data_IF_663730734958
#
_entry.id   IF_663730734958
#
_cell.length_a   1.000
_cell.length_b   1.000
_cell.length_c   1.000
_cell.angle_alpha   90.00
_cell.angle_beta   90.00
_cell.angle_gamma   90.00
#
_symmetry.space_group_name_H-M   'P 1'
#
loop_
_entity.id
_entity.type
_entity.pdbx_description
1 polymer ?
#
# COMPACT_ATOMS: atom_id res chain seq x y z
N UNK A 1 69.57 -17.66 16.38
CA UNK A 1 68.42 -17.93 15.74
C UNK A 1 67.66 -17.00 16.10
N UNK A 2 66.88 -15.85 15.89
CA UNK A 2 65.78 -15.12 16.17
C UNK A 2 64.64 -15.46 15.26
N UNK A 3 63.41 -15.68 15.81
CA UNK A 3 62.60 -16.26 15.15
C UNK A 3 61.44 -14.87 14.63
N UNK A 4 60.87 -14.75 13.45
CA UNK A 4 60.21 -13.63 13.27
C UNK A 4 59.14 -13.51 14.14
N UNK A 5 58.25 -12.41 14.25
CA UNK A 5 57.05 -12.06 14.60
C UNK A 5 56.06 -11.94 13.25
N UNK A 6 54.86 -12.67 14.02
CA UNK A 6 53.69 -12.93 12.21
C UNK A 6 53.37 -12.00 12.14
N UNK A 7 53.04 -11.25 10.54
CA UNK A 7 52.79 -10.40 10.66
C UNK A 7 51.17 -10.24 10.63
N UNK A 8 50.90 -9.18 10.88
CA UNK A 8 49.06 -8.58 11.25
C UNK A 8 48.75 -8.42 10.03
N UNK A 9 47.70 -8.92 9.62
CA UNK A 9 46.96 -8.99 8.36
C UNK A 9 46.49 -6.86 8.25
N UNK A 10 46.80 -6.16 7.23
CA UNK A 10 46.38 -5.29 7.18
C UNK A 10 44.96 -4.97 7.01
N UNK A 11 44.16 -4.23 7.98
CA UNK A 11 42.64 -4.15 7.88
C UNK A 11 42.27 -3.15 6.77
N UNK A 12 41.89 -3.72 5.86
CA UNK A 12 41.24 -3.77 5.14
C UNK A 12 40.19 -2.65 4.86
N UNK A 13 40.10 -0.80 5.09
CA UNK A 13 39.16 0.42 5.36
C UNK A 13 38.75 0.80 4.33
N UNK A 14 37.47 -0.59 4.56
CA UNK A 14 35.80 -0.67 3.66
C UNK A 14 35.66 0.86 3.49
N UNK A 15 36.15 1.52 2.53
CA UNK A 15 35.65 2.68 2.27
C UNK A 15 33.99 2.65 1.41
N UNK A 16 33.36 3.64 2.18
CA UNK A 16 31.83 3.66 1.96
C UNK A 16 31.71 4.21 0.65
N UNK A 17 30.87 3.46 0.16
CA UNK A 17 30.27 3.05 -1.38
C UNK A 17 29.74 4.66 -1.05
N UNK A 18 30.29 5.57 -1.48
CA UNK A 18 29.89 7.17 -1.97
C UNK A 18 28.77 6.86 -3.41
N UNK A 19 27.43 6.41 -2.93
CA UNK A 19 26.52 7.00 -3.51
C UNK A 19 25.61 7.59 -2.76
N UNK A 20 25.25 8.98 -3.80
CA UNK A 20 24.54 10.17 -2.99
C UNK A 20 23.25 9.35 -2.83
N UNK A 21 22.68 9.62 -1.45
CA UNK A 21 20.90 9.66 -1.39
C UNK A 21 20.06 9.96 -2.40
N UNK A 22 20.73 10.79 -3.13
CA UNK A 22 19.93 11.41 -4.14
C UNK A 22 19.84 9.88 -5.47
N UNK A 23 20.86 9.54 -5.37
CA UNK A 23 21.38 8.32 -6.47
C UNK A 23 20.10 7.03 -6.46
N UNK A 24 20.38 6.80 -5.13
CA UNK A 24 19.18 5.76 -4.98
C UNK A 24 17.49 6.31 -5.13
N UNK A 25 17.00 7.79 -5.03
CA UNK A 25 16.05 7.72 -5.17
C UNK A 25 15.65 7.88 -6.70
N UNK A 26 16.98 8.57 -7.07
CA UNK A 26 16.54 8.25 -8.77
C UNK A 26 16.18 6.91 -9.54
N UNK A 27 17.17 5.90 -8.76
CA UNK A 27 16.80 4.02 -9.09
C UNK A 27 15.19 3.85 -8.82
N UNK A 28 14.82 3.95 -7.85
CA UNK A 28 13.33 3.85 -7.15
C UNK A 28 12.06 4.29 -7.84
N UNK A 29 12.89 5.65 -8.49
CA UNK A 29 11.60 6.29 -9.61
C UNK A 29 11.09 6.03 -10.31
N UNK A 30 11.42 4.72 -10.78
CA UNK A 30 10.75 4.05 -11.82
C UNK A 30 10.30 2.13 -11.08
N UNK A 31 8.96 2.51 -10.23
CA UNK A 31 8.17 1.75 -9.71
C UNK A 31 7.73 0.54 -10.12
N UNK A 32 8.55 -0.45 -10.05
CA UNK A 32 8.31 -1.42 -10.72
C UNK A 32 7.04 -2.52 -10.29
N UNK A 33 5.70 -2.65 -11.39
CA UNK A 33 4.65 -3.13 -11.25
C UNK A 33 4.75 -4.01 -9.77
N UNK A 34 3.64 -4.45 -8.97
CA UNK A 34 3.51 -5.73 -8.24
C UNK A 34 3.81 -6.79 -8.40
N UNK A 35 3.74 -7.35 -9.66
CA UNK A 35 3.13 -8.46 -10.40
C UNK A 35 4.90 -9.15 -11.02
N UNK A 36 6.14 -8.03 -10.86
CA UNK A 36 7.24 -9.08 -10.99
C UNK A 36 7.97 -9.44 -10.05
N UNK A 37 7.17 -9.64 -8.89
CA UNK A 37 8.34 -10.09 -7.46
C UNK A 37 7.50 -11.64 -7.34
N UNK A 38 7.73 -12.40 -8.03
CA UNK A 38 7.39 -13.97 -7.79
C UNK A 38 8.17 -14.67 -6.70
N UNK A 39 8.97 -14.12 -6.10
CA UNK A 39 9.86 -14.30 -4.83
C UNK A 39 9.11 -13.65 -3.54
N UNK A 40 9.74 -14.33 -2.40
CA UNK A 40 8.99 -14.01 -1.03
C UNK A 40 9.71 -12.28 -0.77
N UNK A 41 9.00 -11.53 -0.32
CA UNK A 41 9.44 -10.20 -0.12
C UNK A 41 10.66 -10.14 0.71
N UNK A 42 11.73 -8.88 0.63
CA UNK A 42 12.73 -8.75 1.42
C UNK A 42 12.17 -8.32 3.29
N UNK A 43 12.75 -9.03 3.91
CA UNK A 43 13.07 -8.67 5.31
C UNK A 43 12.41 -7.16 5.54
N UNK A 44 11.24 -6.71 6.32
CA UNK A 44 11.33 -5.30 6.44
C UNK A 44 12.73 -4.49 6.24
N UNK A 45 13.63 -4.60 7.00
CA UNK A 45 14.24 -3.36 6.77
C UNK A 45 15.66 -3.47 5.56
N UNK A 46 15.49 -4.94 5.04
CA UNK A 46 15.81 -4.60 3.92
C UNK A 46 15.73 -4.47 2.47
N UNK A 47 14.22 -4.22 3.09
CA UNK A 47 13.35 -3.53 2.05
C UNK A 47 13.34 -2.41 1.11
N UNK A 48 13.51 -2.40 -0.18
CA UNK A 48 14.11 -1.07 -0.96
C UNK A 48 12.88 -0.03 -0.52
N UNK A 49 11.87 0.00 -0.63
CA UNK A 49 10.70 0.73 -0.73
C UNK A 49 10.90 1.13 0.91
N UNK A 50 10.85 0.50 1.48
CA UNK A 50 11.64 0.99 3.12
C UNK A 50 13.00 1.62 3.49
N UNK A 51 14.04 1.88 2.57
CA UNK A 51 15.03 2.41 2.86
C UNK A 51 14.86 3.23 1.98
N UNK A 52 14.60 3.39 0.83
CA UNK A 52 13.84 4.68 0.34
C UNK A 52 13.36 5.62 0.75
N UNK A 53 12.25 4.90 2.07
CA UNK A 53 11.16 6.37 2.35
C UNK A 53 12.35 6.93 3.28
N UNK A 54 12.83 6.21 4.56
CA UNK A 54 13.28 6.54 5.19
C UNK A 54 14.49 7.66 4.73
N UNK A 55 15.56 7.55 4.08
CA UNK A 55 15.90 8.34 2.95
C UNK A 55 16.16 9.46 2.23
N UNK A 56 14.35 9.33 2.10
CA UNK A 56 13.54 10.37 1.51
C UNK A 56 13.17 11.36 2.42
N UNK A 57 13.21 10.65 3.68
CA UNK A 57 12.83 12.10 5.09
C UNK A 57 13.79 12.53 5.43
N UNK A 58 15.44 12.00 5.08
CA UNK A 58 16.53 12.71 5.47
C UNK A 58 16.31 14.39 4.51
N UNK A 59 16.31 13.62 3.08
CA UNK A 59 16.33 14.35 2.15
C UNK A 59 15.36 15.80 2.48
N UNK A 60 14.14 15.52 2.79
CA UNK A 60 13.31 15.92 2.82
C UNK A 60 13.16 17.45 3.46
N UNK A 61 13.83 16.56 4.87
CA UNK A 61 14.20 17.86 6.12
C UNK A 61 15.53 18.81 5.45
N UNK A 62 16.51 18.07 4.94
CA UNK A 62 17.56 19.13 4.03
C UNK A 62 16.48 20.18 3.46
N UNK A 63 16.04 19.95 2.10
CA UNK A 63 15.34 20.73 1.53
C UNK A 63 14.58 21.47 2.38
N UNK A 64 13.74 21.71 3.23
CA UNK A 64 12.95 22.39 4.09
C UNK A 64 14.09 23.62 4.81
N UNK A 65 15.21 22.83 5.46
CA UNK A 65 16.23 23.91 5.91
C UNK A 65 16.98 24.76 4.95
N UNK A 66 17.10 24.41 3.71
CA UNK A 66 18.18 25.19 2.80
C UNK A 66 17.18 26.33 1.96
N UNK A 67 15.34 25.68 1.61
CA UNK A 67 14.36 27.26 1.76
C UNK A 67 13.87 27.75 2.82
N UNK A 68 14.27 27.54 4.08
CA UNK A 68 14.24 28.67 5.44
C UNK A 68 15.66 29.17 5.12
N UNK A 69 16.60 28.97 4.97
CA UNK A 69 17.52 29.49 5.49
C UNK A 69 18.28 30.71 3.99
N UNK A 70 17.15 30.73 2.89
CA UNK A 70 17.63 31.12 1.63
C UNK A 70 17.22 32.52 2.16
N UNK A 71 17.97 33.77 1.78
CA UNK A 71 17.59 34.98 2.23
C UNK A 71 16.85 35.82 1.61
N UNK A 72 17.04 35.03 0.30
CA UNK A 72 16.52 35.96 -0.90
C UNK A 72 15.22 35.71 -1.60
N UNK A 73 14.86 34.47 -0.62
CA UNK A 73 13.13 34.18 -1.02
C UNK A 73 12.50 34.93 -0.26
N UNK A 74 10.93 35.70 -0.79
CA UNK A 74 10.49 36.50 -0.02
C UNK A 74 9.40 35.55 0.60
N UNK A 75 8.83 35.89 2.09
CA UNK A 75 7.48 34.95 2.70
C UNK A 75 6.76 33.97 1.73
N UNK A 76 5.94 34.82 0.97
CA UNK A 76 5.00 34.16 -0.02
C UNK A 76 5.29 33.03 -0.92
N UNK A 77 7.08 33.66 -1.18
CA UNK A 77 7.69 32.42 -2.72
C UNK A 77 8.05 31.08 -2.31
N UNK A 78 8.75 31.72 -0.50
CA UNK A 78 9.15 30.99 0.93
C UNK A 78 7.88 29.55 1.03
N UNK A 79 6.88 30.04 0.97
CA UNK A 79 6.10 29.14 1.71
C UNK A 79 5.27 28.98 0.42
N UNK A 80 5.30 29.03 -0.85
CA UNK A 80 4.78 27.82 -2.41
C UNK A 80 5.93 26.87 -2.62
N UNK A 81 7.41 27.34 -2.09
CA UNK A 81 8.44 26.26 -2.30
C UNK A 81 7.98 24.78 -1.13
N UNK A 82 8.12 25.37 -0.25
CA UNK A 82 8.24 24.83 0.75
C UNK A 82 6.48 23.81 0.94
N UNK A 83 5.54 24.28 0.27
CA UNK A 83 4.18 23.66 -0.23
C UNK A 83 4.61 22.80 -1.32
N UNK A 84 5.05 23.45 -2.27
CA UNK A 84 5.48 21.99 -3.20
C UNK A 84 6.32 21.00 -2.50
N UNK A 85 7.28 21.18 -2.21
CA UNK A 85 8.66 19.90 -1.56
C UNK A 85 7.46 19.13 -0.87
N UNK A 86 6.69 19.72 0.14
CA UNK A 86 5.81 19.00 1.17
C UNK A 86 4.93 18.05 0.09
N UNK A 87 4.44 18.40 -0.78
CA UNK A 87 3.20 17.72 -1.60
C UNK A 87 3.44 16.70 -2.29
N UNK A 88 4.92 16.98 -3.18
CA UNK A 88 6.07 15.77 -3.40
C UNK A 88 6.79 15.18 -2.63
N UNK A 89 7.20 15.43 -1.18
CA UNK A 89 7.17 13.84 -0.08
C UNK A 89 6.26 13.29 0.33
N UNK A 90 4.87 13.76 0.25
CA UNK A 90 3.77 13.04 0.81
C UNK A 90 3.25 12.30 -0.32
N UNK A 91 3.29 12.49 -1.63
CA UNK A 91 3.12 11.61 -2.73
C UNK A 91 3.99 10.56 -2.58
N UNK A 92 5.37 10.71 -2.63
CA UNK A 92 6.31 9.69 -2.33
C UNK A 92 6.19 8.81 -1.64
N UNK A 93 6.32 8.99 -0.47
CA UNK A 93 5.83 8.72 1.02
C UNK A 93 4.80 7.34 0.32
N UNK A 94 3.66 7.95 0.10
CA UNK A 94 2.40 7.11 -0.37
C UNK A 94 2.86 6.28 -1.17
N UNK A 95 3.79 6.53 -2.28
CA UNK A 95 3.39 5.76 -3.44
C UNK A 95 4.68 4.44 -3.02
N UNK A 96 5.83 4.39 -1.94
CA UNK A 96 6.56 3.85 -1.85
C UNK A 96 5.96 2.83 -0.75
N UNK A 97 5.02 3.15 0.30
CA UNK A 97 4.26 2.33 1.12
C UNK A 97 3.24 1.64 0.19
N UNK A 98 2.53 2.02 -0.88
CA UNK A 98 1.62 1.51 -1.60
C UNK A 98 2.28 0.21 -2.30
N UNK A 99 3.35 0.71 -2.78
CA UNK A 99 4.15 -0.50 -3.53
C UNK A 99 4.54 -1.85 -2.73
N UNK A 100 5.19 -1.16 -1.11
CA UNK A 100 5.27 -2.00 -0.19
C UNK A 100 4.96 -3.21 0.18
N UNK A 101 3.23 -2.71 0.55
CA UNK A 101 2.07 -3.21 1.52
C UNK A 101 1.60 -4.16 0.01
N UNK A 102 1.64 -4.00 -1.40
CA UNK A 102 1.31 -4.52 -2.51
C UNK A 102 2.33 -5.61 -3.16
N UNK A 103 3.23 -5.38 -2.87
CA UNK A 103 3.85 -6.90 -3.45
C UNK A 103 3.75 -7.62 -1.84
N UNK A 104 3.41 -7.29 -0.82
CA UNK A 104 3.30 -8.16 0.48
C UNK A 104 1.49 -8.99 0.58
N UNK A 105 0.97 -8.11 0.20
CA UNK A 105 -0.46 -8.62 -0.67
C UNK A 105 -0.37 -9.69 -1.42
N UNK A 106 0.10 -9.52 -2.55
CA UNK A 106 0.27 -9.97 -3.69
C UNK A 106 1.10 -11.38 -3.67
N UNK A 107 1.93 -11.33 -2.22
CA UNK A 107 2.47 -12.63 -2.35
C UNK A 107 1.61 -13.17 -1.27
N UNK A 108 0.70 -12.75 -0.16
CA UNK A 108 0.26 -13.17 0.40
C UNK A 108 -0.91 -14.33 -0.41
N UNK A 109 -1.75 -13.39 -1.53
CA UNK A 109 -2.45 -14.11 -1.98
C UNK A 109 -2.15 -15.38 -2.91
N UNK A 110 -1.02 -15.09 -3.77
CA UNK A 110 -0.59 -16.18 -4.18
C UNK A 110 -0.33 -17.49 -3.64
N UNK A 111 0.14 -16.90 -2.45
CA UNK A 111 0.36 -18.76 -1.22
C UNK A 111 -0.87 -18.95 -0.85
N UNK A 112 -2.14 -18.20 -0.43
CA UNK A 112 -2.93 -18.52 0.13
C UNK A 112 -3.64 -19.21 -1.39
N UNK A 113 -3.62 -18.54 -2.64
CA UNK A 113 -4.06 -19.77 -3.74
C UNK A 113 -3.82 -20.90 -3.69
N UNK A 114 -2.43 -21.65 -3.35
CA UNK A 114 -1.68 -23.10 -2.77
C UNK A 114 -2.63 -23.87 -2.03
N UNK A 115 -3.62 -23.33 -1.37
CA UNK A 115 -4.96 -23.66 -0.40
C UNK A 115 -5.82 -24.36 -1.62
N UNK A 116 -5.87 -26.04 -1.94
CA UNK A 116 -6.78 -25.74 -2.62
C UNK A 116 -8.36 -25.51 -2.01
N UNK A 117 -8.89 -24.55 -2.26
CA UNK A 117 -10.50 -24.17 -2.23
C UNK A 117 -10.86 -23.81 -2.99
N UNK A 118 -12.37 -23.74 -3.01
CA UNK A 118 -13.19 -23.50 -4.24
C UNK A 118 -14.20 -24.84 -4.68
N UNK A 119 -14.37 -24.66 -5.94
CA UNK A 119 -14.69 -25.74 -6.44
C UNK A 119 -13.91 -26.68 -7.78
N UNK A 120 -12.41 -25.44 -7.64
CA UNK A 120 -11.75 -26.31 -8.86
C UNK A 120 -11.85 -26.45 -10.39
N UNK A 121 -12.88 -25.63 -10.56
CA UNK A 121 -13.25 -25.48 -12.21
C UNK A 121 -12.15 -24.93 -12.81
N UNK A 122 -11.45 -25.38 -14.12
CA UNK A 122 -10.95 -24.86 -14.53
C UNK A 122 -11.28 -24.18 -16.14
N UNK A 123 -10.50 -22.95 -16.65
CA UNK A 123 -11.21 -22.20 -17.86
C UNK A 123 -11.81 -23.74 -19.37
N UNK A 124 -10.82 -24.48 -19.32
CA UNK A 124 -10.26 -25.56 -20.16
C UNK A 124 -11.65 -26.33 -20.10
N UNK A 125 -12.72 -26.20 -18.68
CA UNK A 125 -13.68 -27.81 -18.88
C UNK A 125 -14.83 -28.00 -19.57
N UNK A 126 -15.35 -28.63 -19.48
CA UNK A 126 -16.54 -28.51 -20.15
C UNK A 126 -17.41 -28.22 -19.11
N UNK A 127 -18.84 -27.40 -20.36
CA UNK A 127 -19.92 -26.89 -18.73
C UNK A 127 -20.54 -28.04 -18.21
N UNK A 128 -20.57 -29.49 -19.04
CA UNK A 128 -21.12 -30.01 -17.96
C UNK A 128 -20.05 -30.91 -16.94
N UNK A 129 -19.18 -30.86 -17.66
CA UNK A 129 -17.86 -31.30 -16.26
C UNK A 129 -17.83 -30.12 -15.37
N UNK A 130 -17.40 -29.32 -15.26
CA UNK A 130 -17.67 -28.04 -14.64
C UNK A 130 -18.88 -28.58 -13.78
N UNK A 131 -20.30 -28.78 -14.23
CA UNK A 131 -21.46 -28.80 -13.44
C UNK A 131 -21.21 -29.72 -12.44
N UNK A 132 -20.98 -31.32 -12.88
CA UNK A 132 -20.72 -32.42 -11.93
C UNK A 132 -19.51 -31.93 -10.89
N UNK A 133 -18.48 -31.03 -11.21
CA UNK A 133 -17.10 -30.81 -10.00
C UNK A 133 -17.94 -29.44 -8.84
N UNK A 134 -18.79 -28.82 -9.61
CA UNK A 134 -19.49 -27.93 -8.72
C UNK A 134 -20.45 -28.26 -7.95
N UNK A 135 -21.28 -29.39 -8.47
CA UNK A 135 -22.08 -30.28 -7.59
C UNK A 135 -21.35 -31.24 -6.77
N UNK A 136 -20.29 -31.87 -6.79
CA UNK A 136 -19.80 -32.81 -6.45
C UNK A 136 -18.66 -31.67 -4.70
N UNK A 137 -17.73 -30.95 -5.26
CA UNK A 137 -17.67 -29.59 -4.16
C UNK A 137 -19.17 -29.33 -3.05
N UNK A 138 -19.82 -28.81 -3.72
CA UNK A 138 -21.08 -28.10 -3.12
C UNK A 138 -21.89 -28.89 -1.73
N UNK A 139 -21.73 -30.57 -2.65
CA UNK A 139 -22.18 -31.59 -1.51
C UNK A 139 -21.30 -32.14 -0.27
N UNK A 140 -19.78 -31.68 -0.56
CA UNK A 140 -18.48 -31.98 0.55
C UNK A 140 -18.77 -30.67 1.53
N UNK A 141 -18.61 -29.40 0.76
CA UNK A 141 -18.78 -28.45 1.25
C UNK A 141 -19.60 -28.34 2.67
N UNK A 142 -20.91 -28.64 2.35
CA UNK A 142 -22.36 -28.81 3.13
C UNK A 142 -21.75 -29.35 4.34
N UNK A 143 -21.41 -30.97 3.99
CA UNK A 143 -21.08 -31.92 4.98
C UNK A 143 -19.60 -31.52 6.20
N UNK A 144 -19.05 -30.94 4.84
CA UNK A 144 -17.59 -30.35 5.91
C UNK A 144 -18.05 -28.92 7.10
N UNK A 145 -19.18 -28.12 6.41
CA UNK A 145 -19.82 -27.21 7.53
C UNK A 145 -20.73 -27.78 8.42
N UNK A 146 -21.13 -28.81 8.43
CA UNK A 146 -21.84 -29.66 9.51
C UNK A 146 -20.96 -29.78 10.57
N UNK A 147 -19.97 -30.57 10.38
CA UNK A 147 -19.06 -31.17 11.36
C UNK A 147 -18.24 -30.28 11.85
N UNK A 148 -17.52 -31.30 13.24
CA UNK A 148 -16.64 -30.54 13.85
C UNK A 148 -15.50 -30.66 13.71
N UNK A 149 -14.47 -29.87 14.41
CA UNK A 149 -13.14 -29.78 13.60
C UNK A 149 -12.68 -31.33 13.48
N UNK A 150 -13.10 -32.44 14.18
CA UNK A 150 -12.13 -33.80 14.53
C UNK A 150 -13.07 -34.25 13.12
N UNK A 151 -14.05 -34.26 13.06
CA UNK A 151 -14.99 -35.06 12.01
C UNK A 151 -14.01 -33.97 10.42
N UNK A 152 -13.92 -33.05 10.43
CA UNK A 152 -13.41 -32.64 9.63
C UNK A 152 -11.83 -32.77 8.83
N UNK A 153 -11.04 -33.16 10.12
CA UNK A 153 -9.63 -33.74 9.75
C UNK A 153 -9.68 -35.21 9.48
N UNK A 154 -11.27 -36.22 9.89
CA UNK A 154 -11.52 -37.25 9.23
C UNK A 154 -11.32 -37.19 8.17
N UNK A 155 -12.31 -36.38 7.59
CA UNK A 155 -12.67 -36.20 6.10
C UNK A 155 -11.55 -35.86 5.02
N UNK A 156 -10.80 -34.72 5.90
CA UNK A 156 -9.05 -34.35 5.17
C UNK A 156 -8.62 -35.47 5.01
N UNK A 157 -8.00 -36.50 6.29
CA UNK A 157 -7.32 -37.70 5.82
C UNK A 157 -7.80 -38.81 5.12
N UNK A 158 -9.30 -38.72 4.55
CA UNK A 158 -10.03 -39.66 3.90
C UNK A 158 -9.72 -39.45 2.67
N UNK A 159 -10.15 -37.92 2.36
CA UNK A 159 -9.76 -37.07 1.06
C UNK A 159 -8.60 -37.05 0.47
N UNK A 160 -7.66 -37.13 1.20
CA UNK A 160 -6.31 -36.98 0.91
C UNK A 160 -5.82 -38.82 0.97
N UNK A 161 -6.29 -39.84 1.15
CA UNK A 161 -6.16 -41.21 0.95
C UNK A 161 -6.52 -41.68 -0.21
N UNK A 162 -7.84 -41.11 -0.67
CA UNK A 162 -8.56 -41.71 -1.88
C UNK A 162 -8.59 -40.91 -3.01
N UNK A 163 -7.46 -39.90 -2.81
CA UNK A 163 -7.19 -39.01 -4.03
C UNK A 163 -9.11 -38.01 -4.29
N UNK A 164 -9.91 -37.81 -3.36
CA UNK A 164 -10.95 -36.99 -3.32
C UNK A 164 -10.76 -35.42 -3.25
N UNK A 165 -10.57 -34.99 -4.98
CA UNK A 165 -10.30 -33.39 -4.59
C UNK A 165 -11.51 -32.67 -4.11
N UNK A 166 -12.86 -33.43 -4.64
CA UNK A 166 -13.94 -32.41 -4.35
C UNK A 166 -13.93 -32.31 -2.95
N UNK A 167 -13.78 -33.57 -2.39
CA UNK A 167 -14.06 -33.81 -0.71
C UNK A 167 -13.06 -32.37 0.07
N UNK A 168 -11.43 -32.77 0.10
CA UNK A 168 -10.16 -32.05 -0.23
C UNK A 168 -10.73 -30.49 -0.03
N UNK A 169 -10.98 -29.90 -1.39
CA UNK A 169 -11.33 -28.63 -1.21
C UNK A 169 -12.45 -28.86 -0.42
N UNK A 170 -13.84 -29.03 -0.18
CA UNK A 170 -15.04 -28.74 0.14
C UNK A 170 -14.61 -28.78 1.85
N UNK A 171 -13.84 -29.10 2.54
CA UNK A 171 -13.17 -29.41 4.33
C UNK A 171 -12.26 -28.21 4.05
N UNK A 172 -11.23 -27.66 3.23
CA UNK A 172 -10.28 -26.81 3.10
C UNK A 172 -11.12 -25.59 3.61
N UNK A 173 -12.05 -25.46 2.41
CA UNK A 173 -13.07 -24.32 2.01
C UNK A 173 -14.01 -24.07 3.96
N UNK A 174 -14.78 -25.02 4.05
CA UNK A 174 -15.19 -25.25 5.01
C UNK A 174 -14.13 -24.63 6.65
N UNK A 175 -12.97 -25.27 6.64
CA UNK A 175 -12.28 -24.74 7.51
C UNK A 175 -11.74 -23.59 7.60
N UNK A 176 -11.58 -23.16 6.40
CA UNK A 176 -10.73 -21.63 6.29
C UNK A 176 -12.30 -20.87 6.94
N UNK A 177 -13.68 -20.86 6.63
CA UNK A 177 -14.83 -20.22 6.86
C UNK A 177 -15.00 -20.20 8.58
N UNK A 178 -14.77 -21.28 8.88
CA UNK A 178 -14.88 -21.75 10.33
C UNK A 178 -13.29 -21.08 11.10
N UNK A 179 -12.22 -20.77 10.85
CA UNK A 179 -11.20 -20.26 11.05
C UNK A 179 -10.80 -21.56 11.93
N UNK A 180 -10.66 -22.55 11.35
CA UNK A 180 -10.33 -24.07 11.83
C UNK A 180 -8.97 -24.80 11.20
N UNK A 181 -7.62 -23.75 12.59
CA UNK A 181 -6.63 -23.55 11.72
C UNK A 181 -5.53 -25.23 11.90
N UNK A 182 -6.84 -26.38 12.75
CA UNK A 182 -6.14 -27.26 13.11
C UNK A 182 -6.49 -28.02 12.06
N UNK A 183 -7.47 -28.20 11.18
CA UNK A 183 -7.62 -29.15 9.83
C UNK A 183 -6.82 -28.25 8.49
N UNK A 184 -6.62 -27.08 8.90
CA UNK A 184 -5.42 -26.54 7.61
C UNK A 184 -3.83 -27.14 7.82
N UNK A 185 -3.76 -27.08 9.36
CA UNK A 185 -2.19 -27.15 9.81
C UNK A 185 -1.80 -28.90 9.30
N UNK A 186 -3.38 -29.71 9.52
CA UNK A 186 -3.22 -31.17 9.66
C UNK A 186 -2.81 -31.18 7.67
N UNK A 187 -3.59 -30.31 6.67
CA UNK A 187 -3.18 -30.72 5.22
C UNK A 187 -2.39 -30.00 4.96
N UNK A 188 -1.08 -29.49 5.40
CA UNK A 188 -0.37 -28.95 5.25
C UNK A 188 0.92 -29.69 5.70
N UNK A 189 0.50 -30.29 6.96
CA UNK A 189 1.70 -31.55 7.09
C UNK A 189 2.12 -32.39 6.39
N UNK A 190 0.71 -32.77 6.09
CA UNK A 190 0.67 -34.49 5.14
C UNK A 190 1.19 -34.26 3.76
N UNK A 191 0.64 -33.35 3.55
CA UNK A 191 0.96 -32.27 1.43
C UNK A 191 2.42 -31.71 2.12
N UNK A 192 2.96 -31.12 2.96
CA UNK A 192 4.31 -30.68 3.28
C UNK A 192 4.65 -29.38 2.67
N UNK A 193 3.02 -28.99 2.88
CA UNK A 193 3.16 -27.47 3.00
C UNK A 193 3.25 -26.81 3.86
N UNK A 194 3.73 -27.00 5.38
CA UNK A 194 4.24 -26.32 6.60
C UNK A 194 4.92 -25.14 5.76
N UNK A 195 5.82 -24.77 5.46
CA UNK A 195 6.44 -23.91 5.14
C UNK A 195 5.73 -22.52 4.40
N UNK A 196 5.16 -23.14 3.39
CA UNK A 196 3.40 -22.19 2.68
C UNK A 196 3.51 -21.70 3.83
N UNK A 197 2.29 -22.15 4.89
CA UNK A 197 1.47 -21.68 6.07
C UNK A 197 2.09 -20.79 6.95
N UNK A 198 3.51 -21.22 7.27
CA UNK A 198 4.08 -20.56 8.04
C UNK A 198 4.64 -18.67 7.44
N UNK A 199 4.89 -19.18 6.02
CA UNK A 199 4.54 -17.62 5.44
C UNK A 199 3.36 -17.00 5.37
N UNK A 200 2.19 -17.86 5.25
CA UNK A 200 1.18 -16.77 5.34
C UNK A 200 0.54 -16.16 6.58
N UNK A 201 1.23 -16.94 7.62
CA UNK A 201 1.14 -16.58 9.53
C UNK A 201 1.57 -15.14 9.29
N UNK A 202 2.84 -15.36 8.85
CA UNK A 202 3.55 -14.40 8.98
C UNK A 202 3.29 -12.88 8.42
N UNK A 203 3.05 -13.02 7.05
CA UNK A 203 2.50 -11.98 6.07
C UNK A 203 0.97 -11.65 6.95
N UNK A 204 0.13 -12.26 6.94
CA UNK A 204 -0.97 -12.16 7.17
C UNK A 204 -0.41 -11.05 9.04
N UNK A 205 0.11 -11.60 10.07
CA UNK A 205 0.65 -10.88 11.16
C UNK A 205 1.39 -9.75 10.97
N UNK A 206 1.95 -9.33 9.89
CA UNK A 206 2.73 -8.40 9.79
C UNK A 206 1.92 -7.22 9.07
N UNK A 207 1.14 -7.75 7.97
CA UNK A 207 0.04 -6.78 7.34
C UNK A 207 -0.75 -6.04 8.06
N UNK A 208 -1.77 -6.90 9.07
CA UNK A 208 -2.30 -6.76 10.34
C UNK A 208 -1.72 -5.96 11.34
N UNK A 209 -0.70 -5.94 11.82
CA UNK A 209 -0.04 -4.99 12.71
C UNK A 209 1.41 -4.22 12.25
N UNK A 210 1.78 -3.52 11.42
CA UNK A 210 3.06 -2.90 11.28
C UNK A 210 4.04 -2.49 12.16
N UNK A 211 5.33 -2.65 11.59
CA UNK A 211 6.70 -2.71 13.19
C UNK A 211 6.38 -1.21 13.30
N UNK A 212 7.06 -0.91 14.19
CA UNK A 212 7.58 0.15 14.13
C UNK A 212 8.34 1.38 13.39
N UNK A 213 9.31 0.49 12.49
CA UNK A 213 9.80 0.88 11.52
C UNK A 213 9.49 0.99 10.44
N UNK A 214 8.18 0.59 10.07
CA UNK A 214 7.47 0.91 9.01
C UNK A 214 6.32 2.34 9.35
N UNK A 215 5.83 2.05 10.46
CA UNK A 215 5.20 2.96 10.86
C UNK A 215 6.29 4.23 10.41
N UNK A 216 7.38 4.39 11.34
CA UNK A 216 7.98 5.84 11.27
C UNK A 216 8.91 6.02 9.43
N UNK A 217 8.86 4.66 8.72
CA UNK A 217 9.51 5.37 7.22
C UNK A 217 8.20 5.88 6.58
N UNK A 218 6.85 5.23 6.82
CA UNK A 218 5.83 5.96 6.03
C UNK A 218 4.90 6.73 6.31
N UNK A 219 5.69 7.06 7.80
CA UNK A 219 4.89 8.32 7.95
C UNK A 219 4.47 9.40 7.14
N UNK A 220 3.14 9.72 7.02
CA UNK A 220 3.53 11.24 6.32
C UNK A 220 4.10 12.06 6.87
N UNK A 221 4.62 12.95 6.43
CA UNK A 221 5.19 14.06 6.63
C UNK A 221 4.26 14.84 7.12
N UNK A 222 4.79 15.97 8.61
CA UNK A 222 4.06 16.93 9.39
C UNK A 222 3.93 18.04 8.55
N UNK A 223 2.56 18.67 8.58
CA UNK A 223 2.40 19.65 7.68
C UNK A 223 3.19 21.20 8.17
N UNK A 224 4.35 21.18 7.74
CA UNK A 224 5.01 22.82 8.04
C UNK A 224 3.93 24.13 8.44
N UNK A 225 4.13 25.13 9.29
CA UNK A 225 3.50 25.73 9.52
C UNK A 225 3.21 27.16 8.63
N UNK A 226 4.46 26.81 7.48
CA UNK A 226 4.24 28.17 6.40
C UNK A 226 3.10 27.60 5.33
N UNK A 227 2.60 26.38 5.40
CA UNK A 227 1.32 26.05 4.91
C UNK A 227 0.15 26.13 5.39
N UNK A 228 0.05 26.21 6.76
CA UNK A 228 -0.99 26.87 7.03
C UNK A 228 -1.33 28.61 6.70
N UNK A 229 -0.04 29.18 7.05
CA UNK A 229 0.01 30.80 6.87
C UNK A 229 -0.23 31.19 5.35
N UNK A 230 0.27 30.26 4.03
CA UNK A 230 -0.04 30.24 3.23
C UNK A 230 -1.83 29.97 2.90
N UNK A 231 -2.42 29.33 3.30
CA UNK A 231 -3.52 28.82 3.53
C UNK A 231 -4.85 29.85 3.87
N UNK A 232 -4.51 30.36 4.84
CA UNK A 232 -4.95 31.40 4.94
C UNK A 232 -4.92 32.59 4.71
N UNK A 233 -3.43 32.96 3.83
CA UNK A 233 -3.30 33.72 2.99
C UNK A 233 -4.33 33.82 1.59
N UNK A 234 -4.65 32.48 1.15
CA UNK A 234 -5.23 32.42 -0.33
C UNK A 234 -6.67 32.24 0.43
N UNK A 235 -7.05 31.70 1.31
CA UNK A 235 -8.60 31.97 1.81
C UNK A 235 -8.64 33.51 1.75
N UNK A 236 -8.16 34.11 2.47
CA UNK A 236 -8.48 36.01 2.69
C UNK A 236 -8.55 36.56 1.30
N UNK A 237 -7.56 36.18 0.02
CA UNK A 237 -7.76 36.87 -1.04
C UNK A 237 -8.75 36.16 -2.37
N UNK A 238 -8.75 35.08 -1.53
CA UNK A 238 -10.52 34.34 -2.39
C UNK A 238 -11.56 35.29 -2.05
N UNK A 239 -11.88 35.33 -0.81
CA UNK A 239 -12.27 36.44 -0.20
C UNK A 239 -12.87 37.77 -0.40
N UNK A 240 -11.50 38.75 -0.43
CA UNK A 240 -11.74 39.57 -1.47
C UNK A 240 -11.88 39.70 -2.39
N UNK A 241 -11.82 38.82 -3.40
CA UNK A 241 -12.11 38.85 -4.80
C UNK A 241 -13.74 38.50 -4.95
N UNK A 242 -13.83 37.78 -4.00
CA UNK A 242 -15.20 37.55 -4.20
C UNK A 242 -15.93 38.71 -3.60
N UNK A 243 -15.96 39.45 -2.73
CA UNK A 243 -15.73 40.88 -2.25
C UNK A 243 -15.84 42.39 -3.45
N UNK A 244 -15.18 42.03 -4.22
CA UNK A 244 -14.55 43.03 -5.56
C UNK A 244 -16.06 42.56 -6.71
N UNK A 245 -16.03 41.26 -6.79
CA UNK A 245 -16.92 40.43 -7.90
C UNK A 245 -18.05 41.17 -7.77
N UNK A 246 -18.73 40.57 -6.50
CA UNK A 246 -19.94 40.97 -5.77
C UNK A 246 -20.08 42.42 -5.65
N UNK A 247 -19.24 43.54 -5.08
CA UNK A 247 -19.39 44.76 -5.52
C UNK A 247 -19.28 45.46 -7.14
N UNK A 248 -18.81 44.70 -8.42
CA UNK A 248 -18.23 45.06 -9.73
C UNK A 248 -20.08 44.77 -10.07
N UNK A 249 -20.92 43.61 -9.73
CA UNK A 249 -21.94 43.41 -9.80
C UNK A 249 -23.31 43.87 -9.50
N UNK A 250 -22.58 44.83 -8.43
CA UNK A 250 -23.60 45.77 -7.45
C UNK A 250 -23.92 46.71 -8.44
N UNK A 251 -22.70 47.40 -8.74
CA UNK A 251 -22.38 48.45 -9.91
C UNK A 251 -22.89 48.52 -10.79
N UNK A 252 -22.73 47.35 -11.92
CA UNK A 252 -23.55 47.12 -12.90
C UNK A 252 -24.91 46.61 -13.08
N UNK A 253 -25.74 46.32 -12.24
CA UNK A 253 -27.14 46.17 -11.79
C UNK A 253 -27.34 47.56 -11.76
N UNK A 254 -27.31 48.35 -10.67
CA UNK A 254 -27.58 49.79 -10.57
C UNK A 254 -27.28 50.53 -11.76
N UNK A 255 -26.08 50.52 -12.92
CA UNK A 255 -25.84 51.20 -14.05
C UNK A 255 -26.82 50.72 -14.95
N UNK A 256 -27.57 49.67 -14.69
CA UNK A 256 -28.69 48.79 -15.77
C UNK A 256 -29.45 48.97 -15.18
N UNK A 257 -29.61 50.10 -13.72
CA UNK A 257 -31.30 50.10 -13.34
C UNK A 257 -31.80 49.18 -12.53
N UNK A 258 -31.01 48.10 -12.32
CA UNK A 258 -31.86 47.27 -11.57
C UNK A 258 -31.73 47.55 -10.15
N UNK A 259 -33.13 47.15 -9.21
CA UNK A 259 -33.34 47.74 -7.58
C UNK A 259 -31.87 46.85 -6.68
N UNK A 260 -31.55 45.77 -7.26
CA UNK A 260 -30.73 44.97 -6.56
C UNK A 260 -30.15 44.02 -7.54
N UNK A 261 -29.00 43.37 -7.10
CA UNK A 261 -28.16 42.07 -7.97
C UNK A 261 -28.74 40.65 -8.04
N UNK A 262 -30.05 40.15 -7.87
CA UNK A 262 -30.70 39.42 -7.54
C UNK A 262 -31.49 39.45 -9.13
N UNK A 263 -32.04 40.98 -9.29
CA UNK A 263 -32.89 40.96 -10.00
C UNK A 263 -32.11 40.96 -11.65
N UNK A 264 -30.76 41.62 -11.15
CA UNK A 264 -30.02 42.43 -12.72
C UNK A 264 -29.45 40.25 -13.03
N UNK A 265 -29.21 39.46 -12.02
CA UNK A 265 -28.62 37.91 -12.56
C UNK A 265 -29.90 37.10 -13.68
N UNK A 266 -31.59 37.15 -12.54
CA UNK A 266 -32.70 36.55 -13.31
C UNK A 266 -32.58 37.28 -14.58
N UNK A 267 -32.52 38.31 -15.24
CA UNK A 267 -32.54 39.35 -16.44
C UNK A 267 -31.36 38.82 -17.06
N UNK A 268 -30.15 38.28 -16.70
CA UNK A 268 -28.94 38.14 -17.43
C UNK A 268 -29.23 36.43 -17.89
N UNK A 269 -29.41 35.67 -16.77
CA UNK A 269 -30.06 34.11 -17.23
C UNK A 269 -31.14 34.12 -18.41
N UNK A 270 -32.35 35.00 -18.36
CA UNK A 270 -32.89 34.75 -19.47
C UNK A 270 -32.64 35.65 -20.59
N UNK A 271 -31.21 36.14 -20.82
CA UNK A 271 -30.98 36.65 -22.44
C UNK A 271 -30.16 35.90 -22.82
N UNK A 272 -29.65 34.51 -22.00
CA UNK A 272 -28.62 33.72 -22.43
C UNK A 272 -29.37 32.56 -22.98
N UNK A 273 -30.76 32.15 -22.49
CA UNK A 273 -31.34 30.76 -23.05
C UNK A 273 -32.45 31.73 -24.20
#
# INVERSE_FOLDING_TARGET
>A
MSEPAPEQPAEQAVEPAEGSPYDLLSEYGSLVPPAAFSGPPPAPREDPALVAALAAAEVYDAQLADVRSDPDLADLERAERIAAIHGEQAARIQALADNYYARRRARLAALEAEIPTGPGVTPDMSPADATVVRSAFMAALQRARSADSEQRRTMLVDALTYDDDATLRGVLSAAREAGDAATIDEWARRTGKNAVLAEIRALSAALARPDTWEIKAFRRPIEPPELRALAGRRKAAAEREREREAAREEREARRMGFRNVTAYRIAQKHRSA
#
